data_IF_114133103950
#
_entry.id   IF_114133103950
#
_cell.length_a   1.000
_cell.length_b   1.000
_cell.length_c   1.000
_cell.angle_alpha   90.00
_cell.angle_beta   90.00
_cell.angle_gamma   90.00
#
_symmetry.space_group_name_H-M   'P 1'
#
loop_
_entity.id
_entity.type
_entity.pdbx_description
1 polymer ?
#
# COMPACT_ATOMS: atom_id res chain seq x y z
N UNK A 1 7.57 -10.79 -10.97
CA UNK A 1 7.08 -10.56 -12.57
C UNK A 1 7.40 -11.91 -13.09
N UNK A 2 8.37 -12.56 -12.84
CA UNK A 2 9.42 -13.75 -13.65
C UNK A 2 8.14 -15.18 -13.80
N UNK A 3 6.73 -15.14 -13.16
CA UNK A 3 6.25 -15.95 -13.40
C UNK A 3 5.65 -15.49 -15.18
N UNK A 4 4.84 -14.61 -15.17
CA UNK A 4 4.28 -13.97 -16.11
C UNK A 4 4.79 -14.04 -17.30
N UNK A 5 6.24 -13.29 -17.27
CA UNK A 5 7.20 -13.85 -18.46
C UNK A 5 7.38 -14.88 -18.96
N UNK A 6 8.11 -16.27 -17.82
CA UNK A 6 8.14 -17.73 -18.20
C UNK A 6 6.99 -18.23 -19.21
N UNK A 7 5.76 -17.95 -18.45
CA UNK A 7 4.32 -18.24 -19.47
C UNK A 7 3.83 -17.53 -20.50
N UNK A 8 4.54 -16.59 -21.09
CA UNK A 8 4.80 -15.95 -21.92
C UNK A 8 5.76 -15.82 -23.30
N UNK A 9 6.94 -16.30 -22.64
CA UNK A 9 8.24 -17.13 -23.28
C UNK A 9 7.52 -18.38 -23.89
N UNK A 10 6.84 -19.45 -23.15
CA UNK A 10 5.95 -20.69 -23.46
C UNK A 10 5.17 -20.66 -24.15
N UNK A 11 4.26 -19.43 -24.00
CA UNK A 11 3.38 -19.34 -25.39
C UNK A 11 3.97 -18.28 -26.58
N UNK A 12 4.69 -17.88 -26.47
CA UNK A 12 5.82 -17.70 -27.74
C UNK A 12 6.31 -18.58 -28.33
N UNK A 13 6.87 -19.87 -27.63
CA UNK A 13 7.39 -21.25 -28.25
C UNK A 13 5.97 -21.94 -29.29
N UNK A 14 5.35 -21.91 -27.64
CA UNK A 14 3.82 -22.79 -28.66
C UNK A 14 3.29 -22.07 -29.97
N UNK A 15 3.43 -20.80 -30.20
CA UNK A 15 2.62 -19.90 -31.14
C UNK A 15 3.71 -20.45 -32.45
N UNK A 16 4.91 -21.21 -32.42
CA UNK A 16 5.99 -21.00 -33.13
C UNK A 16 5.71 -21.97 -33.52
N UNK A 17 5.53 -23.11 -32.80
CA UNK A 17 5.30 -24.78 -32.65
C UNK A 17 3.83 -25.19 -33.37
N UNK A 18 3.12 -24.65 -33.35
CA UNK A 18 1.87 -24.11 -34.03
C UNK A 18 1.78 -23.84 -35.65
N UNK A 19 2.82 -23.37 -36.17
CA UNK A 19 2.91 -23.01 -37.24
C UNK A 19 1.64 -21.61 -38.17
N UNK A 20 1.82 -20.68 -36.80
CA UNK A 20 0.45 -19.44 -36.83
C UNK A 20 0.96 -18.83 -38.14
N UNK A 21 0.05 -18.89 -39.04
CA UNK A 21 0.00 -18.19 -40.46
C UNK A 21 -0.63 -16.92 -40.31
N UNK A 22 1.10 -16.37 -40.72
CA UNK A 22 0.76 -14.66 -40.51
C UNK A 22 -0.25 -14.32 -41.76
N UNK A 23 -0.48 -14.75 -42.77
CA UNK A 23 -1.05 -14.59 -43.28
C UNK A 23 -2.90 -13.98 -43.42
N UNK A 24 -3.07 -15.14 -42.59
CA UNK A 24 -4.49 -15.49 -42.00
C UNK A 24 -4.67 -14.05 -41.14
N UNK A 25 -5.90 -13.53 -40.82
CA UNK A 25 -6.47 -12.36 -40.27
C UNK A 25 -5.96 -12.53 -38.73
N UNK A 26 -6.33 -14.16 -38.74
CA UNK A 26 -6.31 -14.68 -36.89
C UNK A 26 -5.19 -14.10 -36.82
N UNK A 27 -4.07 -15.22 -38.24
CA UNK A 27 -2.70 -15.34 -36.87
C UNK A 27 -2.36 -13.77 -36.83
N UNK A 28 -2.31 -12.80 -37.56
CA UNK A 28 -2.02 -11.54 -37.51
C UNK A 28 -2.07 -11.37 -36.23
N UNK A 29 -3.34 -11.15 -35.75
CA UNK A 29 -3.96 -11.01 -34.80
C UNK A 29 -3.16 -11.32 -33.56
N UNK A 30 -3.18 -12.75 -33.63
CA UNK A 30 -2.70 -13.49 -32.15
C UNK A 30 -1.45 -12.70 -31.68
N UNK A 31 -0.44 -12.98 -33.43
CA UNK A 31 1.35 -12.17 -33.26
C UNK A 31 1.17 -11.25 -32.85
N UNK A 32 -0.04 -10.53 -33.39
CA UNK A 32 0.39 -8.92 -32.30
C UNK A 32 -0.24 -8.51 -31.53
N UNK A 33 -1.02 -9.34 -30.57
CA UNK A 33 -1.62 -9.61 -29.28
C UNK A 33 -0.71 -10.18 -28.68
N UNK A 34 0.64 -11.18 -28.72
CA UNK A 34 1.46 -11.49 -28.58
C UNK A 34 2.65 -10.79 -27.64
N UNK A 35 2.94 -10.12 -29.48
CA UNK A 35 4.01 -8.98 -29.01
C UNK A 35 3.14 -7.87 -28.64
N UNK A 36 2.33 -7.36 -28.11
CA UNK A 36 1.95 -6.28 -27.11
C UNK A 36 1.89 -6.59 -25.39
N UNK A 37 1.54 -8.02 -25.71
CA UNK A 37 1.88 -8.82 -24.08
C UNK A 37 2.58 -8.77 -23.52
N UNK A 38 4.01 -9.18 -24.81
CA UNK A 38 5.73 -9.15 -24.21
C UNK A 38 6.12 -7.94 -24.19
N UNK A 39 5.85 -6.52 -25.35
CA UNK A 39 6.18 -4.92 -24.50
C UNK A 39 5.44 -4.39 -23.36
N UNK A 40 4.13 -5.27 -22.64
CA UNK A 40 3.71 -4.58 -21.56
C UNK A 40 4.21 -5.29 -20.31
N UNK A 41 4.71 -6.75 -20.28
CA UNK A 41 5.59 -7.59 -19.50
C UNK A 41 6.92 -7.09 -19.29
N UNK A 42 7.71 -6.25 -20.18
CA UNK A 42 9.13 -6.06 -20.22
C UNK A 42 8.72 -4.72 -19.54
N UNK A 43 7.59 -3.11 -19.78
CA UNK A 43 7.55 -2.40 -19.25
C UNK A 43 7.16 -2.27 -17.74
N UNK A 44 6.59 -3.52 -17.39
CA UNK A 44 5.95 -3.25 -15.68
C UNK A 44 7.02 -3.87 -15.53
N UNK A 45 7.89 -4.79 -15.99
CA UNK A 45 9.30 -5.23 -15.24
C UNK A 45 10.44 -3.95 -15.09
N UNK A 46 10.31 -3.44 -16.09
CA UNK A 46 11.51 -2.13 -15.64
C UNK A 46 10.88 -1.32 -14.46
N UNK A 47 8.97 -0.88 -14.47
CA UNK A 47 8.78 0.05 -13.34
C UNK A 47 8.47 -0.61 -12.15
N UNK A 48 8.69 -2.13 -12.18
CA UNK A 48 8.54 -2.90 -10.57
C UNK A 48 9.80 -2.31 -10.00
N UNK A 49 11.48 -2.84 -11.34
CA UNK A 49 12.45 -2.47 -10.83
C UNK A 49 13.06 -0.96 -10.44
N UNK A 50 12.26 0.01 -11.03
CA UNK A 50 12.26 1.22 -10.40
C UNK A 50 11.66 1.76 -9.17
N UNK A 51 10.50 0.90 -9.10
CA UNK A 51 9.93 1.10 -7.68
C UNK A 51 11.29 0.89 -6.30
N UNK A 52 11.16 -0.48 -6.49
CA UNK A 52 12.20 -1.24 -5.82
C UNK A 52 13.27 -0.34 -5.38
N UNK A 53 14.01 0.46 -6.83
CA UNK A 53 14.78 1.04 -6.00
C UNK A 53 14.70 2.76 -5.48
N UNK A 54 13.47 3.32 -5.66
CA UNK A 54 12.73 4.21 -4.51
C UNK A 54 12.28 3.23 -3.35
N UNK A 55 12.17 2.33 -3.19
CA UNK A 55 11.92 1.99 -1.63
C UNK A 55 13.16 1.85 -0.73
N UNK A 56 14.33 1.26 -1.61
CA UNK A 56 15.75 1.11 -1.34
C UNK A 56 16.13 2.59 -0.53
N UNK A 57 15.92 3.76 -1.08
CA UNK A 57 15.62 5.31 -0.86
C UNK A 57 15.34 5.21 0.02
N UNK A 58 14.03 5.30 0.06
CA UNK A 58 13.39 5.95 1.40
C UNK A 58 13.55 4.69 2.47
N UNK A 59 13.79 3.71 2.26
CA UNK A 59 14.63 3.13 3.53
C UNK A 59 16.11 3.57 3.78
N UNK A 60 16.54 3.68 3.15
CA UNK A 60 18.09 4.66 3.74
C UNK A 60 17.92 5.59 3.75
N UNK A 61 16.86 6.39 3.85
CA UNK A 61 16.48 7.96 4.22
C UNK A 61 16.11 7.95 5.49
N UNK A 62 14.83 6.66 5.88
CA UNK A 62 14.13 6.49 6.97
C UNK A 62 15.50 5.94 8.10
N UNK A 63 16.00 5.38 7.71
CA UNK A 63 17.52 4.63 8.37
C UNK A 63 18.23 5.50 9.02
N UNK A 64 18.35 6.76 8.34
CA UNK A 64 19.03 7.83 8.82
C UNK A 64 18.40 8.79 9.73
N UNK A 65 17.73 8.91 9.63
CA UNK A 65 16.31 9.95 10.50
C UNK A 65 16.21 8.86 11.99
N UNK A 66 16.01 7.70 11.63
CA UNK A 66 15.73 6.71 12.92
C UNK A 66 17.54 6.89 13.45
N UNK A 67 18.16 7.12 13.22
CA UNK A 67 19.94 7.22 13.92
C UNK A 67 20.02 8.49 14.37
N UNK A 68 19.19 9.43 13.23
CA UNK A 68 19.35 11.35 14.34
C UNK A 68 18.36 11.19 15.06
N UNK A 69 17.60 10.50 15.28
CA UNK A 69 16.17 11.18 16.24
C UNK A 69 16.65 9.91 17.29
N UNK A 70 16.88 8.79 17.18
CA UNK A 70 16.71 7.77 17.95
C UNK A 70 18.40 7.47 19.15
N UNK A 71 19.37 7.88 18.01
CA UNK A 71 20.65 8.23 18.77
C UNK A 71 21.04 9.08 19.51
N UNK A 72 20.60 10.17 19.68
CA UNK A 72 20.58 11.42 20.47
C UNK A 72 19.65 10.83 22.12
N UNK A 73 18.96 10.24 21.86
CA UNK A 73 18.20 9.23 22.83
C UNK A 73 18.62 8.91 24.18
N UNK A 74 19.80 8.02 23.66
CA UNK A 74 20.72 7.09 24.24
C UNK A 74 21.57 7.65 25.13
N UNK A 75 21.62 8.89 25.72
CA UNK A 75 21.74 10.30 26.77
C UNK A 75 21.14 10.39 27.77
N UNK A 76 19.57 9.69 27.89
CA UNK A 76 18.73 10.62 28.53
C UNK A 76 18.02 9.09 29.06
N UNK A 77 18.74 8.21 29.48
CA UNK A 77 18.35 7.18 30.45
C UNK A 77 19.16 7.65 31.80
N UNK A 78 19.13 9.12 32.18
CA UNK A 78 19.23 9.29 33.62
C UNK A 78 18.03 10.31 33.92
N UNK A 79 17.05 10.89 33.17
CA UNK A 79 15.44 11.02 33.39
C UNK A 79 15.33 10.49 34.71
N UNK A 80 15.17 10.39 35.61
CA UNK A 80 14.57 9.75 37.19
C UNK A 80 13.57 9.89 37.10
N UNK A 81 12.74 8.82 36.29
CA UNK A 81 11.00 8.96 36.15
C UNK A 81 10.52 8.76 37.92
N UNK A 82 11.66 9.78 38.92
CA UNK A 82 10.82 10.03 40.12
C UNK A 82 10.31 10.64 41.34
N UNK A 83 9.91 11.99 40.19
CA UNK A 83 9.00 13.47 40.49
C UNK A 83 7.42 13.85 39.54
N UNK A 84 7.30 12.66 39.37
CA UNK A 84 5.64 12.85 38.58
C UNK A 84 4.54 12.37 40.40
N UNK A 85 5.14 13.37 40.67
CA UNK A 85 3.29 13.13 41.84
C UNK A 85 2.24 13.82 40.96
N UNK A 86 1.55 12.77 40.65
CA UNK A 86 -0.01 12.84 39.83
C UNK A 86 -0.45 12.33 41.02
N UNK A 87 -0.86 14.13 41.65
CA UNK A 87 -1.98 13.83 42.01
C UNK A 87 -3.19 13.34 41.22
N UNK A 88 -3.37 12.12 41.72
CA UNK A 88 -4.53 11.25 41.48
C UNK A 88 -5.79 11.93 42.28
N UNK A 89 -6.44 13.11 41.63
CA UNK A 89 -7.58 13.28 42.09
C UNK A 89 -8.23 14.04 40.92
N UNK A 90 -8.48 13.38 39.56
CA UNK A 90 -9.23 14.16 38.53
C UNK A 90 -9.65 12.50 37.99
N UNK A 91 -10.63 11.53 38.78
CA UNK A 91 -11.61 10.80 38.64
C UNK A 91 -12.79 11.43 37.43
N UNK A 92 -12.32 10.24 36.31
CA UNK A 92 -13.54 9.99 35.67
C UNK A 92 -14.51 11.18 35.58
N UNK A 93 -14.63 11.90 34.85
CA UNK A 93 -16.39 12.48 34.00
C UNK A 93 -15.81 12.43 32.68
N UNK A 94 -15.55 11.56 31.69
CA UNK A 94 -16.24 11.04 30.62
C UNK A 94 -17.99 11.09 30.90
N UNK A 95 -18.72 12.30 31.00
CA UNK A 95 -20.11 12.80 30.38
C UNK A 95 -19.79 11.99 29.07
N UNK A 96 -20.56 10.78 28.66
CA UNK A 96 -20.88 10.63 27.69
C UNK A 96 -22.26 11.56 27.35
N UNK A 97 -21.59 12.58 26.44
CA UNK A 97 -23.21 13.24 25.93
C UNK A 97 -23.51 12.59 24.45
N UNK A 98 -23.53 11.56 24.26
CA UNK A 98 -24.66 10.80 23.68
C UNK A 98 -25.70 11.92 22.60
N UNK A 99 -25.31 12.28 21.39
CA UNK A 99 -25.67 13.06 20.96
C UNK A 99 -26.99 12.33 20.04
N UNK A 100 -27.92 11.92 21.00
CA UNK A 100 -29.11 11.36 21.14
C UNK A 100 -29.96 10.97 22.62
N UNK A 101 -30.06 12.23 23.04
CA UNK A 101 -30.38 12.48 24.61
C UNK A 101 -31.55 11.43 24.94
N UNK A 102 -31.94 10.44 24.14
CA UNK A 102 -32.81 9.43 24.48
C UNK A 102 -32.03 7.69 24.94
N UNK A 103 -32.44 7.47 26.08
CA UNK A 103 -31.89 5.78 26.79
C UNK A 103 -32.54 4.85 25.48
N UNK A 104 -32.20 3.34 25.92
CA UNK A 104 -32.28 1.93 25.53
C UNK A 104 -34.02 2.04 24.89
N UNK A 105 -34.31 2.73 23.63
CA UNK A 105 -35.03 2.55 23.11
C UNK A 105 -35.20 3.32 22.03
N UNK A 106 -34.32 4.17 21.72
CA UNK A 106 -34.27 4.94 20.63
C UNK A 106 -33.81 4.37 18.98
N UNK A 107 -34.34 4.46 17.94
CA UNK A 107 -34.48 4.08 16.38
C UNK A 107 -34.16 5.32 16.05
N UNK A 108 -32.69 5.65 15.62
CA UNK A 108 -32.32 6.65 15.11
C UNK A 108 -32.07 6.79 13.51
N UNK A 109 -33.22 6.41 12.89
CA UNK A 109 -33.68 6.99 11.90
C UNK A 109 -34.58 8.18 11.51
N UNK A 110 -33.96 9.26 11.14
CA UNK A 110 -34.46 10.12 11.16
C UNK A 110 -34.43 11.75 11.54
N UNK A 111 -32.77 12.13 10.89
CA UNK A 111 -32.23 13.57 10.90
C UNK A 111 -31.90 14.19 9.10
N UNK A 112 -32.53 15.04 9.12
CA UNK A 112 -32.38 15.71 7.91
C UNK A 112 -31.55 16.60 8.03
N UNK A 113 -30.85 16.94 7.09
CA UNK A 113 -29.03 17.74 6.87
C UNK A 113 -29.77 19.38 7.49
N UNK A 114 -29.33 20.35 8.51
CA UNK A 114 -29.44 21.45 9.14
C UNK A 114 -28.06 22.01 8.59
N UNK A 115 -28.87 22.88 7.27
CA UNK A 115 -28.25 23.86 6.79
C UNK A 115 -27.61 25.45 8.26
N UNK A 116 -26.24 25.42 7.49
CA UNK A 116 -25.75 26.91 8.02
C UNK A 116 -24.75 26.85 7.38
#
# INVERSE_FOLDING_TARGET
MENIINRLAYLEGLAEGYEIDAEKKEGRIILELLDIVSEMAEEIKNKQDELEEYVDLIEEDLTNLEEYVYEEEEDYDDFDYDDYDYDDDSFFDDEYEDECGCGENCNCSDSEPVEE
#
